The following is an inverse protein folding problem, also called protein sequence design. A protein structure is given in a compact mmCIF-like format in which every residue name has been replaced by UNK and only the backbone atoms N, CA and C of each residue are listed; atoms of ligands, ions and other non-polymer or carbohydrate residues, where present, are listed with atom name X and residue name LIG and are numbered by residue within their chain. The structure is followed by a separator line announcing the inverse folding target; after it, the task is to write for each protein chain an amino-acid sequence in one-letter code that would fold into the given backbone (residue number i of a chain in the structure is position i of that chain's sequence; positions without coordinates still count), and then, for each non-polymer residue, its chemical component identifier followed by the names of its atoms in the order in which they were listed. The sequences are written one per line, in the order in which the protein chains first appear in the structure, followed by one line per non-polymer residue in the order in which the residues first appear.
data_IF_527372266131
#
_entry.id   IF_527372266131
#
_cell.length_a   1.000
_cell.length_b   1.000
_cell.length_c   1.000
_cell.angle_alpha   90.00
_cell.angle_beta   90.00
_cell.angle_gamma   90.00
#
_symmetry.space_group_name_H-M   'P 1'
#
loop_
_entity.id
_entity.type
_entity.pdbx_description
1 polymer ?
#
# COMPACT_ATOMS: atom_id res chain seq x y z
N UNK A 1 -24.54 -12.58 10.79
CA UNK A 1 -22.63 -12.15 11.05
C UNK A 1 -22.12 -13.13 10.28
N UNK A 2 -21.44 -12.40 8.95
CA UNK A 2 -20.13 -13.19 8.84
C UNK A 2 -19.05 -12.72 9.61
N UNK A 3 -18.16 -13.36 9.94
CA UNK A 3 -16.89 -13.46 10.77
C UNK A 3 -15.31 -13.52 9.53
N UNK A 4 -15.16 -12.28 9.84
CA UNK A 4 -13.27 -12.16 9.04
C UNK A 4 -12.46 -12.82 9.18
N UNK A 5 -11.59 -13.90 8.67
CA UNK A 5 -10.53 -14.16 8.69
C UNK A 5 -9.35 -13.93 8.09
N UNK A 6 -8.22 -13.13 8.49
CA UNK A 6 -7.00 -12.87 7.86
C UNK A 6 -6.18 -14.45 7.36
N UNK A 7 -5.58 -14.19 6.46
CA UNK A 7 -4.10 -14.53 6.16
C UNK A 7 -2.97 -14.03 5.28
N UNK A 8 -2.41 -13.62 6.32
CA UNK A 8 -0.67 -13.23 5.93
C UNK A 8 0.19 -14.56 5.57
N UNK A 9 0.67 -14.76 4.55
CA UNK A 9 1.81 -14.98 3.62
C UNK A 9 2.82 -14.50 3.15
N UNK A 10 3.95 -14.75 4.15
CA UNK A 10 5.19 -14.51 4.45
C UNK A 10 6.09 -15.15 3.85
N UNK A 11 6.90 -14.50 2.53
CA UNK A 11 7.92 -15.51 2.07
C UNK A 11 9.41 -14.82 1.65
N UNK A 12 10.69 -15.51 2.19
CA UNK A 12 11.83 -15.39 2.24
C UNK A 12 12.74 -14.29 2.68
N UNK A 13 12.61 -15.03 4.27
CA UNK A 13 13.27 -13.98 5.37
C UNK A 13 12.19 -12.69 5.76
N UNK A 14 10.75 -12.51 5.58
CA UNK A 14 10.12 -11.57 5.92
C UNK A 14 10.21 -10.76 4.73
N UNK A 15 10.78 -10.33 3.63
CA UNK A 15 10.86 -9.71 2.66
C UNK A 15 9.79 -9.44 1.51
N UNK A 16 8.38 -9.69 2.55
CA UNK A 16 7.59 -9.51 1.16
C UNK A 16 6.34 -10.37 2.11
N UNK A 17 5.11 -9.50 2.21
CA UNK A 17 3.83 -9.79 3.09
C UNK A 17 2.64 -9.19 1.45
N UNK A 18 1.78 -11.05 1.60
CA UNK A 18 0.64 -10.43 0.78
C UNK A 18 -0.37 -10.93 2.06
N UNK A 19 -1.25 -9.67 2.13
CA UNK A 19 -2.85 -9.56 2.88
C UNK A 19 -3.64 -9.83 1.89
N UNK A 20 -4.12 -11.14 2.13
CA UNK A 20 -5.73 -11.00 1.19
C UNK A 20 -6.69 -11.22 2.42
N UNK A 21 -7.54 -10.10 2.52
CA UNK A 21 -9.10 -10.32 3.85
C UNK A 21 -9.70 -11.83 2.35
N UNK A 22 -10.02 -12.92 3.52
CA UNK A 22 -10.68 -13.56 3.37
C UNK A 22 -12.00 -13.74 2.49
N UNK A 23 -12.39 -13.03 1.07
CA UNK A 23 -13.40 -12.80 0.98
C UNK A 23 -14.41 -13.68 0.64
N UNK A 24 -15.75 -13.66 1.19
CA UNK A 24 -16.61 -14.54 1.08
C UNK A 24 -17.79 -14.59 -0.11
N UNK A 25 -17.91 -13.35 -0.50
CA UNK A 25 -18.52 -12.65 -1.55
C UNK A 25 -18.09 -11.92 -2.34
N UNK A 26 -18.36 -11.43 -3.69
CA UNK A 26 -18.55 -10.33 -4.73
C UNK A 26 -18.90 -9.07 -4.09
N UNK A 27 -18.30 -7.74 -4.36
CA UNK A 27 -19.13 -6.61 -3.72
C UNK A 27 -18.98 -5.72 -4.99
N UNK A 28 -19.94 -4.53 -5.16
CA UNK A 28 -19.30 -3.77 -5.43
C UNK A 28 -19.18 -2.50 -4.52
N UNK A 29 -18.82 -2.63 -3.60
CA UNK A 29 -17.80 -1.73 -2.80
C UNK A 29 -16.87 -2.18 -1.72
N UNK A 30 -15.30 -1.82 -1.87
CA UNK A 30 -14.45 -2.39 -1.28
C UNK A 30 -13.89 -1.00 -0.69
N UNK A 31 -13.23 -1.60 0.91
CA UNK A 31 -12.63 -0.46 1.23
C UNK A 31 -11.11 -1.17 1.99
N UNK A 32 -10.25 -0.71 1.22
CA UNK A 32 -8.74 -1.65 1.81
C UNK A 32 -8.15 -0.88 2.61
N UNK A 33 -8.07 -0.92 4.13
CA UNK A 33 -7.19 -0.52 4.64
C UNK A 33 -5.88 -0.34 4.60
N UNK A 34 -4.65 0.49 5.14
CA UNK A 34 -3.06 0.89 5.22
C UNK A 34 -2.51 0.23 3.41
N UNK A 35 -1.44 1.16 3.77
CA UNK A 35 -0.48 1.13 2.29
C UNK A 35 0.29 2.06 2.27
N UNK A 36 1.27 2.36 1.64
CA UNK A 36 2.51 2.99 1.80
C UNK A 36 2.75 2.48 0.24
N UNK A 37 3.34 4.10 -0.09
CA UNK A 37 4.20 4.76 -1.46
C UNK A 37 5.35 5.23 -1.03
N UNK A 38 6.07 5.49 0.11
CA UNK A 38 6.71 5.65 0.85
C UNK A 38 8.42 5.30 0.59
N UNK A 39 9.06 5.87 0.81
CA UNK A 39 10.60 5.45 0.27
C UNK A 39 10.81 3.76 0.19
N UNK A 40 10.64 2.92 -0.48
CA UNK A 40 11.03 1.28 0.24
C UNK A 40 9.63 0.55 0.35
N UNK A 41 8.43 1.13 0.06
CA UNK A 41 7.25 0.87 -0.23
C UNK A 41 6.67 1.09 -1.65
N UNK A 42 6.03 -0.63 -1.78
CA UNK A 42 5.06 -0.67 -3.60
C UNK A 42 3.70 -1.08 -2.71
N UNK A 43 2.78 -0.09 -2.70
CA UNK A 43 1.16 -0.70 -2.91
C UNK A 43 0.66 -1.32 -4.22
N UNK A 44 -0.02 -2.35 -3.89
CA UNK A 44 -0.84 -2.30 -5.12
C UNK A 44 -2.35 -2.62 -5.31
N UNK A 45 -3.35 -2.32 -6.01
CA UNK A 45 -4.92 -2.78 -5.53
C UNK A 45 -5.09 -3.80 -7.37
N UNK A 46 -5.70 -4.82 -6.43
CA UNK A 46 -5.89 -6.07 -7.84
C UNK A 46 -7.63 -5.86 -7.41
N UNK A 47 -8.21 -5.99 -8.61
CA UNK A 47 -9.66 -6.30 -9.16
C UNK A 47 -9.73 -7.10 -9.60
N UNK A 48 -10.81 -8.16 -9.63
CA UNK A 48 -10.71 -9.30 -10.14
C UNK A 48 -12.36 -9.10 -10.46
N UNK A 49 -12.82 -9.26 -12.06
CA UNK A 49 -14.65 -9.12 -12.52
C UNK A 49 -14.78 -10.88 -12.47
N UNK A 50 -15.27 -11.28 -11.43
CA UNK A 50 -15.70 -12.69 -11.63
C UNK A 50 -16.69 -12.89 -12.84
N UNK A 51 -17.61 -11.69 -13.13
CA UNK A 51 -18.71 -11.80 -13.90
C UNK A 51 -18.32 -12.13 -15.72
N UNK A 52 -19.69 -12.57 -15.97
CA UNK A 52 -20.05 -12.62 -17.79
C UNK A 52 -19.67 -11.40 -18.69
N UNK A 53 -20.26 -10.22 -18.25
CA UNK A 53 -20.21 -9.00 -18.25
C UNK A 53 -18.73 -7.91 -17.84
N UNK A 54 -18.38 -7.09 -18.31
CA UNK A 54 -17.75 -5.78 -18.00
C UNK A 54 -17.87 -5.38 -16.94
N UNK A 55 -16.55 -4.65 -16.05
CA UNK A 55 -17.27 -3.99 -15.00
C UNK A 55 -16.67 -2.74 -14.86
N UNK A 56 -17.02 -1.67 -14.75
CA UNK A 56 -16.99 -0.51 -14.72
C UNK A 56 -16.09 0.04 -13.66
N UNK A 57 -15.35 0.57 -12.93
CA UNK A 57 -14.45 0.16 -11.38
C UNK A 57 -13.82 1.39 -11.28
N UNK A 58 -13.88 2.56 -10.60
CA UNK A 58 -13.41 3.29 -9.85
C UNK A 58 -12.58 3.29 -8.33
N UNK A 59 -11.25 3.71 -8.40
CA UNK A 59 -10.58 3.79 -7.25
C UNK A 59 -10.11 5.01 -6.83
N UNK A 60 -10.21 4.95 -5.39
CA UNK A 60 -10.28 6.35 -4.85
C UNK A 60 -9.08 6.22 -3.72
N UNK A 61 -8.13 7.04 -3.61
CA UNK A 61 -7.12 6.85 -2.63
C UNK A 61 -7.70 8.26 -1.09
N UNK A 62 -7.50 7.22 0.06
CA UNK A 62 -7.61 8.47 0.86
C UNK A 62 -6.26 8.47 1.60
N UNK A 63 -5.85 9.97 1.71
CA UNK A 63 -4.62 10.54 2.55
C UNK A 63 -4.84 11.00 3.36
N UNK A 64 -3.58 11.30 4.46
CA UNK A 64 -3.78 12.56 5.06
C UNK A 64 -4.26 14.41 4.83
N UNK A 65 -3.82 14.42 3.78
CA UNK A 65 -4.81 15.14 3.03
C UNK A 65 -5.91 15.45 2.12
N UNK A 66 -6.40 14.16 2.62
CA UNK A 66 -8.25 13.99 1.67
C UNK A 66 -7.83 12.81 0.69
N UNK A 67 -9.20 13.05 -0.11
CA UNK A 67 -9.39 11.90 -0.87
C UNK A 67 -8.85 12.29 -2.36
N UNK A 68 -8.02 11.67 -3.02
CA UNK A 68 -7.72 11.60 -4.34
C UNK A 68 -8.22 10.97 -4.78
N UNK A 69 -8.86 11.51 -6.47
CA UNK A 69 -9.14 10.31 -7.11
C UNK A 69 -8.41 9.88 -8.34
N UNK A 70 -8.19 8.31 -8.11
CA UNK A 70 -7.50 7.13 -8.63
C UNK A 70 -8.08 6.98 -10.22
N UNK A 71 -7.39 5.80 -10.95
CA UNK A 71 -8.29 5.55 -11.95
C UNK A 71 -9.35 4.82 -12.06
N UNK A 72 -10.20 4.80 -13.12
CA UNK A 72 -10.99 4.14 -13.89
C UNK A 72 -11.16 3.47 -15.20
N UNK A 73 -11.48 2.45 -14.93
CA UNK A 73 -11.29 1.44 -15.41
C UNK A 73 -12.47 0.53 -15.64
N UNK A 74 -12.61 -0.03 -17.22
CA UNK A 74 -13.36 -1.14 -17.51
C UNK A 74 -12.73 -2.45 -17.45
N UNK A 75 -12.92 -3.55 -16.46
CA UNK A 75 -12.92 -4.91 -16.61
C UNK A 75 -13.35 -5.41 -17.38
N UNK A 76 -12.84 -6.10 -18.40
CA UNK A 76 -13.73 -7.48 -19.27
C UNK A 76 -14.10 -8.54 -18.55
N UNK A 77 -15.04 -9.28 -18.65
CA UNK A 77 -15.43 -10.46 -18.22
C UNK A 77 -14.35 -11.29 -17.75
N UNK A 78 -14.79 -12.12 -16.72
CA UNK A 78 -13.92 -13.21 -16.09
C UNK A 78 -12.04 -12.74 -16.39
N UNK A 79 -12.07 -11.53 -16.12
CA UNK A 79 -10.34 -11.37 -16.16
C UNK A 79 -10.35 -10.35 -14.76
N UNK A 80 -9.01 -10.13 -14.52
CA UNK A 80 -8.36 -9.38 -13.63
C UNK A 80 -7.18 -7.90 -14.19
N UNK A 81 -7.47 -6.96 -13.71
CA UNK A 81 -6.80 -5.49 -13.30
C UNK A 81 -6.13 -5.35 -12.31
N UNK A 82 -5.02 -4.66 -12.45
CA UNK A 82 -4.01 -4.39 -10.91
C UNK A 82 -3.82 -2.89 -11.25
N UNK A 83 -3.34 -2.09 -10.45
CA UNK A 83 -3.25 -0.98 -10.01
C UNK A 83 -1.84 -0.23 -9.67
N UNK A 84 -0.89 0.01 -9.57
CA UNK A 84 -0.23 1.04 -8.51
C UNK A 84 -0.48 2.02 -8.17
N UNK A 85 -0.70 2.25 -6.99
CA UNK A 85 -1.29 3.22 -5.89
C UNK A 85 -0.27 4.41 -6.29
N UNK A 86 1.31 4.26 -6.32
CA UNK A 86 2.16 4.82 -6.25
C UNK A 86 2.39 5.61 -7.57
N UNK A 87 1.59 5.50 -8.76
CA UNK A 87 1.13 5.81 -9.68
C UNK A 87 0.14 7.25 -9.57
N UNK A 88 -0.51 7.01 -8.78
CA UNK A 88 -1.74 8.54 -8.57
C UNK A 88 -0.65 9.08 -7.11
N UNK A 89 -0.38 8.55 -6.08
CA UNK A 89 0.19 9.19 -4.99
C UNK A 89 1.18 8.47 -4.72
N UNK A 90 2.19 9.50 -5.30
CA UNK A 90 3.26 8.93 -4.83
C UNK A 90 4.03 9.27 -3.88
N UNK A 91 4.74 8.49 -2.66
CA UNK A 91 5.71 8.68 -1.73
C UNK A 91 4.93 9.31 -0.35
N UNK A 92 3.49 8.94 -0.11
CA UNK A 92 2.30 9.07 1.03
C UNK A 92 2.98 7.66 1.79
N UNK A 93 2.88 7.99 3.13
CA UNK A 93 3.21 6.83 3.76
C UNK A 93 1.67 6.18 4.37
N UNK A 94 0.55 6.88 4.34
CA UNK A 94 -0.69 6.68 4.97
C UNK A 94 -1.46 6.88 3.72
N UNK A 95 -2.16 5.74 3.15
CA UNK A 95 -2.99 5.64 2.54
C UNK A 95 -3.73 4.15 2.14
N UNK A 96 -5.32 4.40 2.45
CA UNK A 96 -5.96 3.85 2.09
C UNK A 96 -6.53 3.70 1.02
N UNK A 97 -7.12 2.78 0.25
CA UNK A 97 -8.23 2.86 -0.99
C UNK A 97 -9.83 2.32 -1.12
N UNK A 98 -10.35 2.91 -1.53
CA UNK A 98 -12.08 2.28 -1.44
C UNK A 98 -12.26 2.27 -3.54
N UNK A 99 -12.74 1.41 -3.43
CA UNK A 99 -12.86 0.27 -4.87
C UNK A 99 -14.60 0.52 -5.11
N UNK A 100 -14.88 1.03 -6.17
CA UNK A 100 -16.23 1.25 -6.58
C UNK A 100 -16.73 0.60 -7.92
N UNK A 101 -17.51 -0.19 -7.88
CA UNK A 101 -18.46 -0.80 -9.03
C UNK A 101 -19.59 -1.06 -9.35
N UNK A 102 -20.14 -0.54 -10.78
CA UNK A 102 -21.51 -0.86 -11.27
C UNK A 102 -21.51 -2.77 -11.08
N UNK A 103 -20.73 -3.44 -11.09
CA UNK A 103 -20.88 -5.34 -11.03
C UNK A 103 -20.27 -5.76 -9.75
N UNK A 104 -20.62 -6.61 -8.85
CA UNK A 104 -19.95 -7.23 -8.05
C UNK A 104 -18.82 -7.73 -8.12
N UNK A 105 -17.37 -7.12 -7.66
CA UNK A 105 -16.21 -7.31 -7.78
C UNK A 105 -15.64 -7.98 -6.44
N UNK A 106 -14.02 -8.30 -6.81
CA UNK A 106 -13.34 -9.13 -5.69
C UNK A 106 -12.08 -8.02 -6.10
N UNK A 107 -11.92 -7.37 -4.80
CA UNK A 107 -10.57 -6.28 -4.51
C UNK A 107 -9.85 -7.38 -3.52
N UNK A 108 -8.45 -6.58 -3.71
CA UNK A 108 -7.13 -6.71 -2.88
C UNK A 108 -6.29 -6.04 -2.81
N UNK A 109 -5.51 -5.81 -1.64
CA UNK A 109 -4.13 -5.37 -1.75
C UNK A 109 -3.03 -6.02 -1.72
N UNK A 110 -2.16 -5.70 -2.32
CA UNK A 110 -0.53 -6.31 -2.21
C UNK A 110 0.43 -5.19 -1.73
N UNK A 111 1.38 -5.45 -0.84
CA UNK A 111 2.12 -4.87 -0.48
C UNK A 111 3.42 -5.33 -0.66
N UNK A 112 4.57 -4.44 -1.19
CA UNK A 112 6.10 -4.93 -1.04
C UNK A 112 7.28 -3.88 -0.46
N UNK A 113 7.88 -4.77 0.22
CA UNK A 113 9.42 -3.91 0.45
C UNK A 113 10.41 -3.93 0.25
N UNK A 114 11.40 -3.36 -0.60
CA UNK A 114 12.65 -4.26 -0.94
C UNK A 114 13.36 -3.23 0.16
N UNK A 115 13.95 -4.22 1.02
CA UNK A 115 15.09 -4.18 1.81
C UNK A 115 16.40 -3.75 1.56
N UNK A 116 16.51 -2.85 0.16
CA UNK A 116 17.21 -1.97 0.02
C UNK A 116 18.25 -0.51 0.46
N UNK A 117 18.38 -0.61 2.12
CA UNK A 117 18.78 0.23 2.81
C UNK A 117 18.31 0.14 4.25
N UNK A 118 18.95 -0.32 5.15
CA UNK A 118 18.56 -0.52 6.58
C UNK A 118 17.97 0.55 6.86
N UNK A 119 16.46 0.11 7.58
CA UNK A 119 16.05 1.07 8.18
C UNK A 119 16.98 1.30 9.32
N UNK A 120 17.67 3.19 9.35
CA UNK A 120 17.96 3.44 10.32
C UNK A 120 16.65 4.16 10.87
N UNK A 121 15.55 3.68 11.65
CA UNK A 121 15.26 4.14 12.85
C UNK A 121 16.08 4.30 13.84
N UNK A 122 16.57 5.32 13.80
CA UNK A 122 17.62 6.60 14.45
C UNK A 122 16.92 7.81 15.34
N UNK A 123 16.55 7.55 16.20
CA UNK A 123 16.00 8.38 16.98
C UNK A 123 17.33 9.30 17.19
N UNK A 124 17.23 10.69 16.75
CA UNK A 124 18.16 11.65 17.31
C UNK A 124 19.39 11.82 16.37
N UNK A 125 19.67 12.12 15.51
CA UNK A 125 21.31 12.74 14.97
C UNK A 125 20.99 14.38 15.89
N UNK A 126 21.35 14.65 16.93
CA UNK A 126 21.34 16.20 17.20
C UNK A 126 23.08 16.38 16.73
N UNK A 127 23.75 16.68 15.81
CA UNK A 127 24.49 17.51 15.39
C UNK A 127 26.14 17.50 16.76
N UNK A 128 26.78 16.59 16.05
CA UNK A 128 28.08 16.74 17.27
C UNK A 128 28.73 17.66 17.35
N UNK A 129 28.52 18.57 18.01
CA UNK A 129 29.56 19.65 18.50
C UNK A 129 31.22 19.27 17.63
N UNK A 130 31.73 20.07 16.56
CA UNK A 130 33.18 20.17 16.25
C UNK A 130 34.29 20.21 17.51
N UNK A 131 34.75 19.17 17.93
CA UNK A 131 35.55 19.21 18.66
C UNK A 131 36.38 19.84 18.12
N UNK A 132 36.49 21.56 18.97
CA UNK A 132 37.72 22.11 19.04
C UNK A 132 38.89 21.66 20.04
N UNK A 133 39.80 21.56 19.46
CA UNK A 133 41.04 20.93 20.29
C UNK A 133 41.52 22.16 21.39
N UNK A 134 41.82 21.99 22.77
CA UNK A 134 41.74 23.16 24.19
C UNK A 134 43.33 22.72 23.99
N UNK A 135 44.22 24.24 23.57
CA UNK A 135 45.57 24.07 23.82
C UNK A 135 45.73 23.83 25.59
N UNK A 136 46.83 23.35 25.93
CA UNK A 136 47.23 23.19 27.14
C UNK A 136 48.42 22.87 27.17
N UNK A 137 50.03 23.69 27.39
CA UNK A 137 51.25 23.80 27.93
C UNK A 137 51.67 22.80 29.10
N UNK A 138 52.55 21.90 29.19
CA UNK A 138 54.11 22.18 29.86
C UNK A 138 55.11 21.88 29.42
N UNK A 139 56.38 22.11 29.63
CA UNK A 139 57.54 21.93 29.17
C UNK A 139 58.14 21.25 28.57
#
# INVERSE_FOLDING_TARGET
QPVVAERAVYWDHRTGGHDSVGVTNPSTTWYLSEGSTGEGFETWVLVQNPNNTEAEVVVTYMTPSGPVSGPCATISANSRQTFNVGDTVPGEWEVSTRVTSDQPVIAERAMYWDGRGGARLGWGDQPVHRLVPVGGLNR
#
